data_IF_754158134800
#
_entry.id   IF_754158134800
#
_cell.length_a   1.000
_cell.length_b   1.000
_cell.length_c   1.000
_cell.angle_alpha   90.00
_cell.angle_beta   90.00
_cell.angle_gamma   90.00
#
_symmetry.space_group_name_H-M   'P 1'
#
loop_
_entity.id
_entity.type
_entity.pdbx_description
1 polymer ?
#
# COMPACT_ATOMS: atom_id res chain seq x y z
N UNK A 1 3.70 -11.83 31.81
CA UNK A 1 3.32 -12.55 30.76
C UNK A 1 2.61 -11.65 28.90
N UNK A 2 1.75 -10.66 29.43
CA UNK A 2 0.89 -10.15 28.83
C UNK A 2 1.88 -9.32 27.76
N UNK A 3 2.71 -8.10 28.70
CA UNK A 3 3.48 -6.89 28.42
C UNK A 3 4.19 -7.46 28.09
N UNK A 4 5.08 -8.45 28.03
CA UNK A 4 6.08 -9.46 27.71
C UNK A 4 6.06 -9.88 25.93
N UNK A 5 5.24 -10.54 26.06
CA UNK A 5 4.41 -10.64 24.39
C UNK A 5 4.14 -9.53 23.49
N UNK A 6 3.60 -8.97 23.97
CA UNK A 6 3.27 -7.67 23.31
C UNK A 6 5.48 -6.81 22.88
N UNK A 7 5.62 -7.02 23.63
CA UNK A 7 6.93 -6.20 23.60
C UNK A 7 8.06 -7.01 23.22
N UNK A 8 7.52 -8.24 23.19
CA UNK A 8 8.77 -9.17 22.12
C UNK A 8 8.07 -9.22 20.96
N UNK A 9 7.13 -8.86 20.12
CA UNK A 9 6.81 -8.97 19.00
C UNK A 9 6.42 -7.44 18.17
N UNK A 10 7.34 -6.76 17.76
CA UNK A 10 7.10 -5.31 17.22
C UNK A 10 5.96 -5.04 16.14
N UNK A 11 5.32 -6.50 15.36
CA UNK A 11 4.06 -6.41 15.03
C UNK A 11 2.83 -6.05 15.56
N UNK A 12 2.96 -6.81 17.39
CA UNK A 12 1.92 -7.02 17.54
C UNK A 12 0.75 -5.49 17.69
N UNK A 13 0.86 -4.32 17.29
CA UNK A 13 0.71 -3.44 17.00
C UNK A 13 -0.08 -3.21 15.35
N UNK A 14 0.19 -3.80 14.29
CA UNK A 14 0.24 -3.51 13.25
C UNK A 14 -1.30 -4.41 13.02
N UNK A 15 -2.26 -5.19 13.74
CA UNK A 15 -3.40 -5.41 13.23
C UNK A 15 -3.95 -3.89 14.04
N UNK A 16 -4.30 -3.67 15.22
CA UNK A 16 -4.68 -2.29 15.54
C UNK A 16 -4.62 -0.82 14.03
N UNK A 17 -3.01 -1.14 13.95
CA UNK A 17 -3.25 -0.08 12.86
C UNK A 17 -4.11 -0.38 11.25
N UNK A 18 -3.86 -1.47 11.03
CA UNK A 18 -5.02 -1.67 9.58
C UNK A 18 -6.26 -1.51 10.33
N UNK A 19 -6.47 -1.81 11.49
CA UNK A 19 -7.94 -1.96 11.37
C UNK A 19 -8.70 -0.24 11.72
N UNK A 20 -7.66 0.81 12.05
CA UNK A 20 -7.74 1.83 12.25
C UNK A 20 -7.64 2.58 10.53
N UNK A 21 -6.50 2.21 9.98
CA UNK A 21 -6.97 2.85 8.96
C UNK A 21 -7.56 2.31 7.51
N UNK A 22 -8.00 1.02 7.87
CA UNK A 22 -9.52 0.63 7.50
C UNK A 22 -10.95 1.30 8.08
N UNK A 23 -10.86 1.66 8.97
CA UNK A 23 -12.28 2.60 9.96
C UNK A 23 -11.94 3.80 9.00
N UNK A 24 -11.08 4.73 8.89
CA UNK A 24 -10.66 6.34 8.21
C UNK A 24 -11.03 5.99 6.64
N UNK A 25 -10.70 5.10 5.84
CA UNK A 25 -10.85 4.72 4.25
C UNK A 25 -11.81 4.42 4.11
N UNK A 26 -13.06 3.89 5.29
CA UNK A 26 -14.25 3.84 4.83
C UNK A 26 -14.74 4.46 5.26
N UNK A 27 -14.82 5.18 5.66
CA UNK A 27 -15.36 7.08 6.28
C UNK A 27 -15.74 7.78 4.68
N UNK A 28 -14.40 7.36 3.99
CA UNK A 28 -14.05 7.93 2.39
C UNK A 28 -15.25 6.98 1.42
N UNK A 29 -15.83 5.94 1.81
CA UNK A 29 -16.15 5.14 0.92
C UNK A 29 -17.95 5.73 0.33
N UNK A 30 -18.22 5.63 -1.09
CA UNK A 30 -19.61 5.33 -1.64
C UNK A 30 -19.56 7.19 -1.87
N UNK A 31 -18.96 7.58 -2.07
CA UNK A 31 -19.14 9.31 -2.42
C UNK A 31 -19.30 9.23 -4.17
N UNK A 32 -20.21 9.81 -4.46
CA UNK A 32 -20.93 9.58 -5.77
C UNK A 32 -19.86 10.38 -6.64
N UNK A 33 -18.90 9.95 -7.69
CA UNK A 33 -18.38 10.69 -8.73
C UNK A 33 -17.16 10.71 -8.08
N UNK A 34 -16.64 10.01 -6.93
CA UNK A 34 -15.30 10.31 -6.71
C UNK A 34 -14.12 9.03 -7.14
N UNK A 35 -13.00 9.65 -7.54
CA UNK A 35 -12.22 8.65 -8.15
C UNK A 35 -10.80 8.26 -7.24
N UNK A 36 -11.44 8.41 -6.04
CA UNK A 36 -10.48 7.79 -4.67
C UNK A 36 -10.28 6.56 -4.37
N UNK A 37 -9.44 6.00 -4.65
CA UNK A 37 -9.13 4.55 -3.76
C UNK A 37 -9.28 4.29 -2.44
N UNK A 38 -10.74 3.42 -2.51
CA UNK A 38 -10.77 3.27 -0.33
C UNK A 38 -9.83 1.95 -0.14
N UNK A 39 -10.02 1.08 -0.92
CA UNK A 39 -9.43 -0.23 -0.69
C UNK A 39 -8.27 -0.97 -1.12
N UNK A 40 -7.16 -0.92 -0.60
CA UNK A 40 -5.96 -1.76 -1.26
C UNK A 40 -5.87 -2.92 -1.12
N UNK A 41 -5.87 -4.12 -1.19
CA UNK A 41 -5.81 -5.45 -1.01
C UNK A 41 -5.30 -6.65 -1.65
N UNK A 42 -4.46 -7.84 -1.05
CA UNK A 42 -4.02 -9.02 -1.79
C UNK A 42 -4.04 -9.80 -1.06
N UNK A 43 -4.23 -11.13 -1.93
CA UNK A 43 -4.41 -12.54 -1.42
C UNK A 43 -3.30 -13.24 -2.04
N UNK A 44 -2.47 -13.34 -2.06
CA UNK A 44 -1.29 -13.76 -2.81
C UNK A 44 -1.29 -14.89 -4.05
N UNK A 45 -2.80 -13.99 -4.56
CA UNK A 45 -3.08 -14.62 -6.24
C UNK A 45 -3.26 -13.17 -7.13
N UNK A 46 -4.34 -12.77 -6.45
CA UNK A 46 -4.94 -11.21 -7.03
C UNK A 46 -4.53 -10.02 -6.02
N UNK A 47 -3.79 -9.17 -6.68
CA UNK A 47 -4.56 -7.51 -5.87
C UNK A 47 -5.55 -7.05 -6.68
N UNK A 48 -5.90 -6.17 -5.77
CA UNK A 48 -7.34 -5.58 -6.07
C UNK A 48 -7.60 -4.20 -4.96
N UNK A 49 -8.30 -3.34 -5.50
CA UNK A 49 -8.54 -2.26 -5.65
C UNK A 49 -10.25 -2.02 -5.15
N UNK A 50 -10.84 -0.87 -4.29
CA UNK A 50 -12.16 -0.41 -4.61
C UNK A 50 -11.99 1.05 -4.64
N UNK A 51 -12.81 1.88 -5.73
CA UNK A 51 -13.00 2.82 -5.98
C UNK A 51 -14.49 3.40 -5.07
N UNK A 52 -14.18 4.93 -4.91
CA UNK A 52 -15.27 5.08 -3.98
C UNK A 52 -16.64 5.90 -4.50
N UNK A 53 -15.93 5.95 -5.97
CA UNK A 53 -17.35 6.38 -6.56
C UNK A 53 -17.94 5.30 -7.50
N UNK A 54 -17.11 3.93 -7.53
CA UNK A 54 -17.48 2.49 -8.16
C UNK A 54 -18.59 1.42 -7.30
N UNK A 55 -18.82 2.34 -6.28
CA UNK A 55 -20.26 1.33 -5.18
C UNK A 55 -18.93 0.04 -4.12
N UNK A 56 -19.50 -0.38 -3.05
CA UNK A 56 -19.07 -1.33 -2.56
C UNK A 56 -18.98 -2.59 -3.19
N UNK A 57 -19.19 -3.23 -3.77
CA UNK A 57 -19.40 -4.55 -4.37
C UNK A 57 -18.29 -4.24 -5.86
N UNK A 58 -17.81 -3.49 -6.10
CA UNK A 58 -17.03 -3.53 -7.13
C UNK A 58 -15.78 -3.46 -6.91
N UNK A 59 -14.78 -4.73 -7.57
CA UNK A 59 -13.23 -4.79 -7.08
C UNK A 59 -12.65 -4.61 -9.03
N UNK A 60 -11.55 -3.44 -8.94
CA UNK A 60 -11.11 -3.86 -9.99
C UNK A 60 -9.53 -4.77 -9.31
N UNK A 61 -9.03 -6.03 -10.31
CA UNK A 61 -8.15 -7.64 -9.90
C UNK A 61 -7.10 -7.45 -10.85
N UNK A 62 -6.14 -7.53 -10.63
CA UNK A 62 -4.81 -7.69 -11.55
C UNK A 62 -3.85 -8.88 -10.53
N UNK A 63 -3.51 -9.90 -11.21
CA UNK A 63 -2.71 -10.70 -10.85
C UNK A 63 -1.51 -10.05 -9.52
N UNK A 64 -1.64 -10.74 -8.35
CA UNK A 64 -0.81 -10.06 -7.37
C UNK A 64 0.75 -10.02 -7.80
N UNK A 65 1.89 -9.32 -7.58
CA UNK A 65 3.28 -9.05 -8.40
C UNK A 65 4.17 -9.76 -7.24
N UNK A 66 5.48 -10.23 -7.83
CA UNK A 66 6.11 -10.65 -7.03
C UNK A 66 7.15 -9.37 -6.51
N UNK A 67 7.45 -9.64 -5.01
CA UNK A 67 8.11 -8.31 -4.15
C UNK A 67 9.06 -8.69 -4.45
N UNK A 68 9.80 -6.97 -4.69
CA UNK A 68 11.35 -6.95 -4.99
C UNK A 68 11.64 -6.79 -3.70
N UNK A 69 12.35 -7.67 -3.10
CA UNK A 69 13.27 -8.17 -2.18
C UNK A 69 14.95 -8.32 -1.23
N UNK A 70 14.97 -8.05 -0.07
CA UNK A 70 15.93 -8.44 0.64
C UNK A 70 15.63 -9.80 1.06
N UNK A 71 16.36 -10.94 0.79
CA UNK A 71 16.03 -12.08 1.20
C UNK A 71 16.62 -12.34 2.35
N UNK A 72 16.30 -12.98 3.90
CA UNK A 72 16.88 -13.84 4.69
C UNK A 72 17.93 -14.65 4.29
N UNK A 73 18.83 -14.96 5.15
CA UNK A 73 19.97 -15.78 5.15
C UNK A 73 19.28 -16.97 4.72
N UNK A 74 19.49 -18.21 3.42
CA UNK A 74 19.22 -19.63 3.54
C UNK A 74 18.04 -19.42 2.28
N UNK A 75 17.57 -17.98 1.96
CA UNK A 75 16.42 -17.84 1.27
C UNK A 75 16.59 -17.12 -0.19
N UNK A 76 15.55 -17.26 -0.96
CA UNK A 76 16.23 -16.98 -2.42
C UNK A 76 14.47 -16.41 -2.69
N UNK A 77 14.42 -15.37 -4.07
CA UNK A 77 13.40 -15.54 -4.76
C UNK A 77 11.95 -16.23 -5.45
N UNK A 78 13.25 -17.94 -5.16
CA UNK A 78 11.82 -18.82 -5.72
C UNK A 78 11.51 -19.87 -4.29
N UNK A 79 11.78 -19.07 -3.38
CA UNK A 79 11.05 -19.35 -1.99
C UNK A 79 9.47 -18.68 -1.62
N UNK A 80 10.26 -17.45 -2.07
CA UNK A 80 8.82 -16.34 -2.34
C UNK A 80 7.46 -16.63 -2.89
N UNK A 81 6.61 -16.28 -2.14
CA UNK A 81 5.08 -16.50 -2.65
C UNK A 81 4.78 -14.71 -3.47
N UNK A 82 3.76 -14.49 -3.94
CA UNK A 82 3.32 -13.54 -4.61
C UNK A 82 2.85 -12.41 -3.30
N UNK A 83 2.58 -11.15 -3.96
CA UNK A 83 2.72 -10.35 -2.52
C UNK A 83 1.14 -10.42 -2.40
N UNK A 84 0.54 -10.42 -0.46
CA UNK A 84 -0.28 -11.33 0.27
C UNK A 84 -0.64 -10.22 1.77
N UNK A 85 -1.78 -10.30 1.97
CA UNK A 85 -2.40 -10.08 3.33
C UNK A 85 -3.24 -8.12 2.80
N UNK A 86 -3.74 -7.66 3.70
CA UNK A 86 -4.81 -6.57 3.88
C UNK A 86 -3.80 -5.36 4.37
N UNK A 87 -2.59 -5.67 4.82
CA UNK A 87 -1.39 -4.23 5.19
C UNK A 87 -1.42 -3.31 4.26
N UNK A 88 -1.61 -3.46 3.03
CA UNK A 88 -1.88 -2.30 2.19
C UNK A 88 -2.95 -1.26 2.24
N UNK A 89 -3.81 -1.66 3.25
CA UNK A 89 -4.82 -0.41 3.84
C UNK A 89 -3.81 0.32 4.35
N UNK A 90 -2.69 0.12 5.21
CA UNK A 90 -2.10 1.49 6.02
C UNK A 90 -1.75 2.66 4.48
N UNK A 91 -0.76 2.04 3.32
CA UNK A 91 -0.71 3.07 2.34
C UNK A 91 -2.03 3.76 1.91
N UNK A 92 -3.25 2.95 1.96
CA UNK A 92 -4.28 3.40 1.52
C UNK A 92 -4.64 4.24 2.04
N UNK A 93 -4.31 4.44 3.61
CA UNK A 93 -4.56 5.76 4.56
C UNK A 93 -3.35 6.48 4.73
N UNK A 94 -2.46 6.53 3.36
CA UNK A 94 -1.31 7.45 3.85
C UNK A 94 -0.18 7.10 4.55
N UNK A 95 -0.10 6.09 4.86
CA UNK A 95 1.00 5.88 5.94
C UNK A 95 1.79 4.21 5.64
N UNK A 96 2.77 3.78 6.11
CA UNK A 96 3.23 3.11 5.32
C UNK A 96 4.22 3.22 4.27
N UNK A 97 4.35 2.92 2.71
CA UNK A 97 5.52 2.62 2.41
C UNK A 97 4.87 4.54 1.65
N UNK A 98 3.81 4.95 1.64
CA UNK A 98 3.75 6.65 1.42
C UNK A 98 4.12 7.41 2.45
N UNK A 99 4.46 7.29 3.93
CA UNK A 99 5.15 7.89 4.30
C UNK A 99 7.16 7.33 5.33
N UNK A 100 6.95 6.36 3.73
CA UNK A 100 8.72 6.20 4.13
C UNK A 100 9.62 7.13 4.43
N UNK A 101 9.20 8.43 3.91
CA UNK A 101 10.16 9.60 4.31
C UNK A 101 10.27 9.66 5.82
N UNK A 102 9.32 9.33 6.59
CA UNK A 102 9.77 9.33 8.16
C UNK A 102 10.53 7.94 8.49
N UNK A 103 10.79 6.91 7.83
CA UNK A 103 11.48 5.58 8.51
C UNK A 103 12.72 5.24 7.30
N UNK A 104 13.81 6.31 7.32
CA UNK A 104 14.60 6.16 5.86
C UNK A 104 15.48 4.75 6.71
N UNK A 105 15.31 4.74 7.70
CA UNK A 105 16.60 3.35 8.01
C UNK A 105 15.70 1.96 7.76
N UNK A 106 14.54 1.84 7.32
CA UNK A 106 14.05 0.55 6.85
C UNK A 106 14.32 0.53 5.74
N UNK A 107 15.31 0.92 4.71
CA UNK A 107 15.90 0.48 3.40
C UNK A 107 16.82 -0.55 3.51
N UNK A 108 17.34 -0.79 4.88
CA UNK A 108 18.15 -1.59 5.39
C UNK A 108 17.77 -3.11 5.59
N UNK A 109 16.51 -2.87 5.86
CA UNK A 109 15.80 -4.01 5.78
C UNK A 109 14.78 -4.33 4.35
N UNK A 110 14.25 -3.84 3.43
CA UNK A 110 13.53 -4.05 2.23
C UNK A 110 14.41 -3.77 1.30
N UNK A 111 15.41 -3.08 1.38
CA UNK A 111 16.37 -2.85 -0.16
C UNK A 111 16.17 -1.78 -0.44
N UNK A 112 17.60 -1.11 -1.14
CA UNK A 112 17.42 0.55 -1.70
C UNK A 112 18.41 1.05 -0.43
N UNK A 113 17.97 2.74 -1.08
CA UNK A 113 18.93 3.24 -0.14
C UNK A 113 18.21 4.79 0.63
N UNK A 114 18.71 5.42 1.63
CA UNK A 114 17.85 6.32 1.96
C UNK A 114 16.95 7.59 0.92
N UNK A 115 17.47 7.75 0.28
CA UNK A 115 17.38 8.40 -0.89
C UNK A 115 15.44 7.86 -1.39
N UNK A 116 15.86 6.52 -1.58
CA UNK A 116 14.43 6.19 -2.54
C UNK A 116 12.95 5.98 -1.11
N UNK A 117 13.62 5.95 -0.15
CA UNK A 117 12.41 6.35 0.84
C UNK A 117 11.89 7.82 1.10
N UNK A 118 12.80 8.65 0.60
CA UNK A 118 12.47 10.41 0.10
C UNK A 118 11.36 10.08 -1.15
N UNK A 119 11.69 9.59 -2.17
CA UNK A 119 11.65 9.71 -3.33
C UNK A 119 10.07 8.79 -3.42
N UNK A 120 10.42 7.88 -2.51
CA UNK A 120 9.02 7.29 -2.39
C UNK A 120 7.70 7.68 -2.39
N UNK A 121 7.99 8.34 -1.25
CA UNK A 121 6.91 9.33 -0.43
C UNK A 121 6.56 10.57 -1.52
N UNK A 122 7.59 11.45 -2.43
CA UNK A 122 7.31 12.48 -2.95
C UNK A 122 6.58 12.21 -4.46
N UNK A 123 6.89 10.96 -5.12
CA UNK A 123 6.00 10.78 -6.06
C UNK A 123 4.67 9.83 -5.53
N UNK A 124 4.05 9.42 -4.32
CA UNK A 124 3.09 9.48 -3.96
C UNK A 124 2.05 10.94 -4.07
N UNK A 125 3.09 11.92 -3.09
CA UNK A 125 2.08 12.82 -3.45
C UNK A 125 1.14 13.46 -4.58
N UNK A 126 2.27 12.65 -6.42
CA UNK A 126 1.70 13.13 -7.38
C UNK A 126 0.68 12.50 -7.63
N UNK A 127 0.18 11.02 -7.43
CA UNK A 127 -1.09 10.34 -7.62
C UNK A 127 -2.04 10.18 -6.28
N UNK A 128 -1.98 11.47 -5.07
CA UNK A 128 -3.15 11.48 -4.11
C UNK A 128 -3.75 12.54 -4.33
N UNK A 129 -4.52 12.90 -3.80
CA UNK A 129 -5.45 14.12 -3.98
C UNK A 129 -5.04 15.52 -2.91
N UNK A 130 -4.87 14.93 -1.76
CA UNK A 130 -4.28 15.54 -0.89
C UNK A 130 -3.41 15.59 0.56
N UNK A 131 -2.77 15.71 1.11
CA UNK A 131 -2.17 16.02 2.46
C UNK A 131 -3.00 15.48 3.65
N UNK A 132 -2.14 14.45 4.40
CA UNK A 132 -2.87 13.99 5.91
C UNK A 132 -2.82 15.43 7.01
N UNK A 133 -3.65 16.19 7.34
CA UNK A 133 -3.74 16.92 8.22
C UNK A 133 -3.04 16.90 9.69
N UNK A 134 -3.07 15.59 9.85
CA UNK A 134 -3.03 14.84 11.18
C UNK A 134 -0.97 14.09 11.22
N UNK A 135 -0.77 13.84 10.20
CA UNK A 135 0.26 12.74 9.85
C UNK A 135 1.10 13.49 9.19
N UNK A 136 2.20 13.53 9.81
CA UNK A 136 3.06 14.93 9.10
C UNK A 136 4.16 14.23 9.36
N UNK A 137 4.99 14.53 7.69
CA UNK A 137 6.85 14.49 7.61
C UNK A 137 7.60 14.94 8.39
N UNK A 138 8.20 15.21 8.85
CA UNK A 138 9.43 16.24 9.55
C UNK A 138 9.99 16.43 8.57
N UNK A 139 11.03 15.84 8.17
CA UNK A 139 11.80 15.62 7.01
C UNK A 139 11.74 16.54 6.22
N UNK A 140 10.27 16.79 5.48
CA UNK A 140 9.72 17.32 4.36
C UNK A 140 8.91 18.74 5.16
N UNK A 141 9.74 19.28 6.26
CA UNK A 141 8.97 20.26 6.63
C UNK A 141 7.72 20.49 7.23
N UNK A 142 7.37 19.08 7.78
CA UNK A 142 6.02 18.61 8.41
C UNK A 142 4.95 18.57 7.40
N UNK A 143 5.09 18.65 6.22
CA UNK A 143 4.09 18.35 5.64
C UNK A 143 3.43 17.24 5.45
N UNK A 144 2.01 16.78 5.39
CA UNK A 144 0.98 16.11 5.28
C UNK A 144 1.29 14.71 4.70
N UNK A 145 1.30 13.30 5.39
CA UNK A 145 1.23 12.41 4.42
C UNK A 145 0.42 12.34 3.15
N UNK A 146 0.65 11.86 2.01
CA UNK A 146 0.25 11.54 0.85
C UNK A 146 -1.44 10.77 0.95
N UNK A 147 -2.22 11.37 0.83
CA UNK A 147 -3.71 10.71 1.08
C UNK A 147 -4.88 10.67 -0.23
N UNK A 148 -5.42 9.87 0.16
CA UNK A 148 -6.13 9.37 -1.16
C UNK A 148 -6.10 9.40 -2.56
N UNK A 149 -5.47 7.96 -3.04
CA UNK A 149 -4.93 7.42 -4.41
C UNK A 149 -6.22 8.06 -5.01
N UNK A 150 -6.03 8.86 -5.95
CA UNK A 150 -6.73 9.23 -7.51
C UNK A 150 -6.45 8.64 -8.42
N UNK A 151 -7.33 7.40 -9.42
CA UNK A 151 -7.00 6.91 -10.23
C UNK A 151 -7.04 7.69 -11.70
N UNK A 152 -7.30 8.45 -11.77
CA UNK A 152 -6.81 9.36 -12.72
C UNK A 152 -5.43 9.80 -12.83
N UNK A 153 -5.31 9.87 -11.72
CA UNK A 153 -3.70 10.72 -11.42
C UNK A 153 -2.53 9.25 -11.69
N UNK A 154 -3.20 8.10 -10.99
CA UNK A 154 -1.96 7.21 -11.69
C UNK A 154 -1.89 6.71 -12.78
N UNK A 155 -3.08 7.02 -13.90
CA UNK A 155 -2.96 6.60 -15.12
C UNK A 155 -2.15 7.68 -15.99
N UNK A 156 -2.90 8.68 -15.69
CA UNK A 156 -2.32 9.89 -16.27
C UNK A 156 -0.92 10.01 -16.09
N UNK A 157 0.05 10.07 -14.97
CA UNK A 157 1.27 10.21 -14.49
C UNK A 157 1.90 9.01 -14.72
N UNK A 158 1.69 7.86 -14.96
CA UNK A 158 1.89 6.07 -15.29
C UNK A 158 2.84 6.14 -13.91
N UNK A 159 2.52 6.67 -12.58
CA UNK A 159 3.30 6.44 -11.22
C UNK A 159 2.12 5.54 -10.52
N UNK A 160 2.36 4.19 -9.82
CA UNK A 160 1.45 3.28 -9.54
C UNK A 160 1.90 3.07 -7.70
N UNK A 161 1.29 3.13 -6.71
CA UNK A 161 1.02 3.20 -5.37
C UNK A 161 2.41 1.82 -5.23
N UNK A 162 3.34 2.43 -4.54
CA UNK A 162 4.34 1.60 -3.88
C UNK A 162 4.25 1.53 -2.24
N UNK A 163 4.54 -0.13 -2.22
CA UNK A 163 3.86 -0.79 -0.62
C UNK A 163 5.03 -1.16 -0.09
N UNK A 164 5.35 -1.05 1.38
CA UNK A 164 6.87 -1.82 1.95
C UNK A 164 5.46 -2.96 2.80
N UNK A 165 6.31 -4.36 2.16
CA UNK A 165 5.75 -5.42 2.74
C UNK A 165 6.62 -6.72 2.74
N UNK A 166 6.34 -7.43 4.12
CA UNK A 166 6.95 -8.29 4.13
C UNK A 166 6.95 -10.10 2.74
N UNK A 167 7.73 -10.69 2.91
CA UNK A 167 7.89 -11.72 1.41
C UNK A 167 7.56 -12.72 2.47
N UNK A 168 6.78 -13.30 2.33
CA UNK A 168 6.10 -14.91 2.79
C UNK A 168 6.83 -16.09 1.73
N UNK A 169 6.85 -17.03 2.73
CA UNK A 169 6.98 -18.33 2.25
C UNK A 169 5.80 -18.82 1.18
N UNK A 170 6.28 -19.52 -0.28
CA UNK A 170 5.46 -20.10 -0.73
C UNK A 170 4.98 -21.46 -0.44
N UNK A 171 5.39 -21.82 0.98
CA UNK A 171 5.09 -23.49 1.51
C UNK A 171 4.10 -22.98 3.04
N UNK A 172 2.95 -23.65 3.04
CA UNK A 172 2.35 -23.06 4.44
C UNK A 172 3.17 -23.16 5.96
N UNK A 173 3.17 -22.20 6.64
CA UNK A 173 3.89 -22.37 7.90
C UNK A 173 4.92 -22.25 8.36
N UNK A 174 5.96 -21.81 6.96
CA UNK A 174 7.46 -21.52 6.92
C UNK A 174 7.75 -20.08 7.31
N UNK A 175 6.92 -19.26 6.57
CA UNK A 175 6.18 -17.77 7.62
C UNK A 175 7.51 -16.58 6.75
N UNK A 176 8.10 -15.79 7.02
CA UNK A 176 8.44 -14.50 6.43
C UNK A 176 9.86 -15.00 6.12
N UNK A 177 10.52 -14.69 4.66
CA UNK A 177 11.60 -14.87 3.92
C UNK A 177 12.46 -13.73 3.99
N UNK A 178 11.63 -12.27 3.67
CA UNK A 178 12.84 -11.08 3.25
C UNK A 178 11.45 -10.52 3.31
N UNK A 179 11.76 -8.93 2.85
CA UNK A 179 10.90 -8.01 3.10
C UNK A 179 11.56 -6.78 1.71
N UNK A 180 10.78 -6.41 1.34
CA UNK A 180 10.86 -5.59 0.06
C UNK A 180 9.39 -4.81 -0.14
N UNK A 181 10.10 -3.96 -1.59
CA UNK A 181 8.63 -2.78 -1.90
C UNK A 181 8.00 -3.74 -3.40
N UNK A 182 6.86 -3.65 -3.21
CA UNK A 182 5.88 -3.94 -4.54
C UNK A 182 5.19 -3.10 -5.17
N UNK A 183 4.79 -3.15 -6.00
CA UNK A 183 4.18 -1.87 -7.03
C UNK A 183 2.60 -2.40 -7.65
N UNK A 184 1.80 -1.13 -6.83
CA UNK A 184 0.91 -1.83 -7.85
C UNK A 184 0.42 -2.14 -9.49
N UNK A 185 -0.01 -3.38 -10.09
CA UNK A 185 -0.54 -3.56 -11.02
C UNK A 185 -0.93 -2.19 -11.82
N UNK A 186 -0.23 -1.59 -12.76
CA UNK A 186 -1.38 -0.37 -13.61
C UNK A 186 -2.62 -0.83 -14.25
N UNK A 187 -2.83 -2.29 -14.35
CA UNK A 187 -3.84 -2.36 -15.29
C UNK A 187 -4.81 -2.49 -14.26
N UNK A 188 -5.05 -2.75 -12.97
CA UNK A 188 -6.22 -2.39 -12.66
C UNK A 188 -7.02 -1.33 -12.52
N UNK A 189 -5.66 -0.23 -12.40
CA UNK A 189 -6.18 1.43 -12.68
C UNK A 189 -6.79 2.02 -13.49
N UNK A 190 -6.28 1.20 -14.93
CA UNK A 190 -6.74 1.82 -16.01
C UNK A 190 -8.55 0.68 -15.81
N UNK A 191 -8.39 0.15 -15.81
CA UNK A 191 -10.18 -0.93 -15.87
C UNK A 191 -10.93 0.29 -15.01
N UNK A 192 -10.43 0.34 -13.98
CA UNK A 192 -11.02 1.24 -13.26
C UNK A 192 -11.29 2.29 -13.77
N UNK A 193 -10.48 3.38 -13.88
CA UNK A 193 -10.65 4.17 -15.12
C UNK A 193 -11.77 4.19 -15.99
N UNK A 194 -11.84 3.15 -17.02
CA UNK A 194 -12.95 2.88 -18.04
C UNK A 194 -13.95 2.51 -17.38
N UNK A 195 -13.90 1.66 -16.43
CA UNK A 195 -15.68 1.12 -15.64
C UNK A 195 -16.12 3.09 -14.93
N UNK A 196 -15.42 3.45 -14.82
CA UNK A 196 -15.76 4.68 -14.18
C UNK A 196 -16.24 5.49 -14.85
N UNK A 197 -15.62 6.08 -16.31
CA UNK A 197 -15.68 6.65 -17.28
C UNK A 197 -17.28 6.20 -18.05
N UNK A 198 -17.36 5.01 -18.12
CA UNK A 198 -18.79 4.11 -18.61
C UNK A 198 -19.87 4.68 -17.40
N UNK A 199 -19.37 4.15 -16.60
CA UNK A 199 -20.49 4.51 -15.50
C UNK A 199 -21.21 6.14 -15.29
N UNK A 200 -20.13 7.19 -15.91
CA UNK A 200 -20.40 8.26 -15.35
C UNK A 200 -20.67 8.93 -16.90
N UNK A 201 -20.42 8.15 -17.45
CA UNK A 201 -20.58 8.64 -19.57
C UNK A 201 -20.09 9.98 -19.49
N UNK A 202 -18.81 9.87 -19.15
CA UNK A 202 -17.65 11.01 -19.59
C UNK A 202 -16.40 10.80 -20.39
#
# INVERSE_FOLDING_TARGET
>A
EVIKFLGENALSILNPIMAACKSMTAAGENVEGSTIVTVMARNGTDWGIKVSGMGDKTWFTAQSPFVKSLYFPGFTEADACRDIGDSVITETAGIGGFAMANAPALVTFIGGVPKDAINTTLDMYEITSAEHKQFTIPLLDFRGTPTGVDIRKVVEKQITPRVNTGVAHKDPGVGQVGAGVASAPMSLFEDALVAFAEKYNI
#
